data_IF_028945693136
#
_entry.id   IF_028945693136
#
_cell.length_a   1.000
_cell.length_b   1.000
_cell.length_c   1.000
_cell.angle_alpha   90.00
_cell.angle_beta   90.00
_cell.angle_gamma   90.00
#
_symmetry.space_group_name_H-M   'P 1'
#
loop_
_entity.id
_entity.type
_entity.pdbx_description
1 polymer ?
#
# COMPACT_ATOMS: atom_id res chain seq x y z
N UNK A 1 10.47 -5.22 -1.84
CA UNK A 1 10.24 -5.86 -3.50
C UNK A 1 10.57 -7.48 -3.05
N UNK A 2 10.54 -8.19 -2.61
CA UNK A 2 10.52 -9.40 -2.10
C UNK A 2 9.19 -9.66 -1.54
N UNK A 3 8.52 -10.11 -1.73
CA UNK A 3 6.99 -10.36 -0.92
C UNK A 3 7.23 -11.43 0.26
N UNK A 4 6.67 -11.27 1.15
CA UNK A 4 6.36 -11.40 2.36
C UNK A 4 7.60 -10.33 3.32
N UNK A 5 8.52 -9.30 2.35
CA UNK A 5 9.67 -9.18 3.49
C UNK A 5 10.66 -10.09 4.71
N UNK A 6 10.26 -10.01 5.73
CA UNK A 6 11.73 -10.79 6.81
C UNK A 6 10.71 -11.60 7.65
N UNK A 7 9.30 -12.40 6.71
CA UNK A 7 8.36 -13.04 7.99
C UNK A 7 8.76 -14.44 7.85
N UNK A 8 10.03 -14.63 7.83
CA UNK A 8 10.46 -16.16 7.93
C UNK A 8 12.21 -15.53 8.55
N UNK A 9 12.43 -14.34 9.02
CA UNK A 9 13.29 -13.93 9.49
C UNK A 9 12.92 -13.16 10.91
N UNK A 10 13.78 -11.78 11.33
CA UNK A 10 12.80 -11.36 12.22
C UNK A 10 12.29 -9.96 11.79
N UNK A 11 11.83 -10.08 10.65
CA UNK A 11 10.60 -8.79 10.00
C UNK A 11 9.38 -9.38 10.89
N UNK A 12 8.38 -8.28 11.54
CA UNK A 12 7.08 -8.07 11.79
C UNK A 12 6.58 -6.94 12.07
N UNK A 13 6.56 -6.38 10.74
CA UNK A 13 5.86 -5.17 10.55
C UNK A 13 4.55 -5.71 9.51
N UNK A 14 4.04 -4.48 9.29
CA UNK A 14 2.57 -4.63 8.41
C UNK A 14 2.73 -5.99 7.14
N UNK A 15 3.48 -5.92 6.49
CA UNK A 15 3.72 -7.13 5.83
C UNK A 15 4.30 -8.71 6.48
N UNK A 16 4.69 -8.57 7.20
CA UNK A 16 5.12 -9.89 7.94
C UNK A 16 3.78 -10.18 9.24
N UNK A 17 3.04 -9.20 9.83
CA UNK A 17 2.28 -9.31 10.28
C UNK A 17 0.55 -9.86 9.69
N UNK A 18 0.56 -9.51 8.56
CA UNK A 18 -0.19 -9.96 7.34
C UNK A 18 -0.01 -11.18 6.87
N UNK A 19 1.52 -11.77 6.39
CA UNK A 19 1.22 -13.52 6.30
C UNK A 19 1.20 -14.39 7.25
N UNK A 20 1.66 -13.70 8.71
CA UNK A 20 1.62 -14.78 9.53
C UNK A 20 -0.29 -14.69 10.08
N UNK A 21 -0.65 -13.70 10.11
CA UNK A 21 -2.27 -14.15 10.04
C UNK A 21 -3.15 -14.87 8.93
N UNK A 22 -2.59 -14.29 7.89
CA UNK A 22 -3.16 -15.33 6.37
C UNK A 22 -2.17 -16.05 5.63
N UNK A 23 -1.79 -17.09 6.68
CA UNK A 23 -0.22 -17.93 6.28
C UNK A 23 -0.42 -18.43 4.78
N UNK A 24 -1.66 -18.38 4.42
CA UNK A 24 -1.28 -18.97 2.94
C UNK A 24 -0.86 -18.02 1.93
N UNK A 25 -0.57 -16.65 2.21
CA UNK A 25 0.16 -15.81 1.62
C UNK A 25 1.65 -16.56 1.38
N UNK A 26 2.69 -16.99 2.12
CA UNK A 26 3.27 -17.65 2.41
C UNK A 26 3.86 -18.82 1.43
N UNK A 27 3.05 -18.95 0.73
CA UNK A 27 3.29 -19.93 -0.84
C UNK A 27 3.63 -19.51 -1.65
N UNK A 28 3.46 -17.67 -1.66
CA UNK A 28 3.95 -16.57 -2.59
C UNK A 28 5.45 -16.59 -2.82
N UNK A 29 6.15 -16.87 -1.45
CA UNK A 29 7.40 -16.90 -1.32
C UNK A 29 8.59 -18.03 -2.13
N UNK A 30 8.01 -19.21 -2.44
CA UNK A 30 8.10 -20.15 -3.18
C UNK A 30 8.30 -20.34 -4.84
N UNK A 31 7.60 -19.02 -5.00
CA UNK A 31 7.54 -18.81 -6.93
C UNK A 31 7.47 -17.27 -7.45
N UNK A 32 7.21 -16.47 -6.35
CA UNK A 32 7.71 -15.21 -6.97
C UNK A 32 8.79 -14.84 -7.24
N UNK A 33 9.13 -14.11 -8.63
CA UNK A 33 10.34 -13.89 -7.87
C UNK A 33 10.12 -11.72 -7.60
N UNK A 34 11.68 -11.04 -7.23
CA UNK A 34 11.56 -9.89 -6.94
C UNK A 34 10.54 -8.56 -8.32
N UNK A 35 9.81 -8.27 -8.02
CA UNK A 35 8.90 -6.98 -8.43
C UNK A 35 10.05 -6.10 -8.55
N UNK A 36 9.27 -5.65 -10.16
CA UNK A 36 10.33 -5.01 -10.99
C UNK A 36 9.55 -3.50 -10.52
N UNK A 37 9.68 -2.44 -11.18
CA UNK A 37 9.22 -0.81 -10.35
C UNK A 37 7.66 -0.90 -11.14
N UNK A 38 7.43 -1.95 -12.22
CA UNK A 38 5.76 -1.86 -13.17
C UNK A 38 5.03 -3.24 -12.71
N UNK A 39 5.88 -3.76 -11.61
CA UNK A 39 5.03 -5.58 -11.63
C UNK A 39 4.09 -5.14 -9.52
N UNK A 40 3.47 -5.62 -9.41
CA UNK A 40 2.35 -6.05 -8.17
C UNK A 40 2.58 -7.52 -8.14
N UNK A 41 2.05 -7.83 -6.91
CA UNK A 41 1.38 -9.41 -6.61
C UNK A 41 -0.02 -9.22 -6.32
N UNK A 42 -0.74 -9.64 -6.63
CA UNK A 42 -2.36 -9.75 -6.37
C UNK A 42 -2.14 -11.48 -6.30
N UNK A 43 -2.98 -11.37 -4.31
CA UNK A 43 -3.29 -12.63 -4.08
C UNK A 43 -4.72 -12.56 -3.59
N UNK A 44 -5.48 -13.91 -4.44
CA UNK A 44 -6.79 -13.71 -4.26
C UNK A 44 -7.17 -15.24 -3.51
N UNK A 45 -8.32 -14.46 -2.23
CA UNK A 45 -9.09 -15.68 -1.38
C UNK A 45 -7.77 -16.07 -0.22
N UNK A 46 -7.25 -15.54 0.15
CA UNK A 46 -6.42 -15.26 1.15
C UNK A 46 -7.36 -15.38 2.58
N UNK A 47 -7.45 -16.73 3.30
CA UNK A 47 -8.05 -16.69 4.45
C UNK A 47 -7.32 -16.01 6.03
N UNK A 48 -7.75 -15.43 6.97
CA UNK A 48 -7.59 -14.89 8.25
C UNK A 48 -7.38 -16.19 9.15
N UNK A 49 -6.43 -16.90 9.98
CA UNK A 49 -7.07 -17.36 11.16
C UNK A 49 -6.55 -17.05 12.36
N UNK A 50 -5.79 -15.73 12.59
CA UNK A 50 -5.49 -14.96 13.67
C UNK A 50 -5.61 -14.23 14.28
N UNK A 51 -6.29 -13.57 15.44
CA UNK A 51 -6.20 -12.20 15.57
C UNK A 51 -4.76 -12.03 16.53
N UNK A 52 -4.49 -10.49 16.51
CA UNK A 52 -3.16 -10.24 17.07
C UNK A 52 -3.17 -8.65 17.88
N UNK A 53 -2.44 -8.87 18.73
CA UNK A 53 -2.44 -6.77 19.43
C UNK A 53 -0.71 -6.33 19.05
N UNK A 54 -0.63 -5.49 19.74
CA UNK A 54 0.18 -5.02 19.29
C UNK A 54 1.01 -5.32 18.18
N UNK A 55 2.38 -4.50 17.72
CA UNK A 55 3.26 -4.37 16.23
C UNK A 55 4.73 -4.73 16.69
N UNK A 56 5.18 -4.72 15.73
CA UNK A 56 6.80 -4.82 15.65
C UNK A 56 6.95 -5.82 17.23
N UNK A 57 8.12 -4.72 18.18
CA UNK A 57 8.38 -5.63 19.34
C UNK A 57 7.35 -6.05 20.53
N UNK A 58 6.25 -5.42 20.24
CA UNK A 58 5.13 -5.39 20.84
C UNK A 58 4.40 -6.68 20.09
N UNK A 59 4.19 -7.11 19.15
CA UNK A 59 3.83 -8.04 18.64
C UNK A 59 3.12 -9.32 19.34
N UNK A 60 1.70 -9.45 19.62
CA UNK A 60 1.21 -10.81 20.45
C UNK A 60 -0.15 -11.31 19.91
N UNK A 61 0.29 -12.62 19.47
CA UNK A 61 -0.54 -13.72 18.88
C UNK A 61 -2.09 -13.64 20.14
N UNK A 62 -3.02 -13.28 19.42
CA UNK A 62 -4.13 -13.08 20.23
C UNK A 62 -5.52 -14.35 20.03
N UNK A 63 -4.94 -15.08 19.84
CA UNK A 63 -6.36 -16.49 19.61
C UNK A 63 -6.74 -16.45 18.10
N UNK A 64 -7.35 -17.98 17.92
CA UNK A 64 -7.55 -18.22 16.80
C UNK A 64 -8.52 -16.88 15.92
N UNK A 65 -8.71 -16.67 14.99
CA UNK A 65 -10.21 -16.02 14.03
C UNK A 65 -10.53 -16.64 13.27
N UNK A 66 -11.89 -17.21 13.50
CA UNK A 66 -12.82 -17.79 12.81
C UNK A 66 -13.38 -16.95 11.64
N UNK A 67 -12.86 -16.94 10.34
CA UNK A 67 -13.08 -16.20 8.87
C UNK A 67 -14.51 -16.13 8.83
N UNK A 68 -15.20 -15.18 8.76
CA UNK A 68 -16.43 -14.69 8.47
C UNK A 68 -16.86 -14.28 7.19
N UNK A 69 -15.71 -14.08 6.33
CA UNK A 69 -15.78 -13.27 5.06
C UNK A 69 -16.23 -14.29 3.99
N UNK A 70 -16.97 -13.69 3.36
CA UNK A 70 -18.17 -14.47 1.92
C UNK A 70 -17.32 -14.76 1.06
N UNK A 71 -17.80 -16.36 0.73
CA UNK A 71 -17.01 -16.92 -0.55
C UNK A 71 -17.40 -16.66 -1.64
N UNK A 72 -16.83 -16.76 -2.99
CA UNK A 72 -17.56 -16.74 -4.51
C UNK A 72 -17.17 -18.33 -4.77
N UNK A 73 -17.78 -18.95 -5.58
CA UNK A 73 -17.41 -20.23 -6.27
C UNK A 73 -16.96 -19.42 -7.76
N UNK A 74 -15.16 -19.68 -8.24
CA UNK A 74 -14.67 -19.69 -9.44
C UNK A 74 -14.82 -20.68 -10.19
N UNK A 75 -14.61 -20.89 -11.46
CA UNK A 75 -14.13 -21.63 -12.34
C UNK A 75 -13.25 -21.99 -13.37
N UNK A 76 -12.19 -22.77 -12.71
CA UNK A 76 -11.06 -22.90 -13.60
C UNK A 76 -10.91 -23.93 -13.80
N UNK A 77 -10.56 -23.86 -15.61
CA UNK A 77 -10.83 -25.09 -16.20
C UNK A 77 -12.13 -25.96 -16.29
N UNK A 78 -12.81 -25.77 -16.00
CA UNK A 78 -14.02 -26.09 -15.82
C UNK A 78 -14.41 -27.17 -14.59
N UNK A 79 -13.29 -26.76 -13.65
CA UNK A 79 -13.43 -27.44 -12.13
C UNK A 79 -13.86 -25.99 -11.11
N UNK A 80 -15.06 -26.66 -10.40
CA UNK A 80 -15.45 -25.26 -9.14
C UNK A 80 -14.33 -25.57 -8.22
N UNK A 81 -14.43 -24.13 -7.93
CA UNK A 81 -13.47 -23.91 -6.58
C UNK A 81 -14.08 -22.68 -5.42
N UNK A 82 -14.48 -23.36 -4.09
CA UNK A 82 -14.32 -21.90 -3.60
C UNK A 82 -13.27 -20.98 -3.41
N UNK A 83 -13.44 -19.55 -3.11
CA UNK A 83 -12.52 -18.63 -2.98
C UNK A 83 -13.12 -17.65 -1.65
N UNK A 84 -12.47 -17.57 -0.79
CA UNK A 84 -12.66 -16.72 0.19
C UNK A 84 -12.81 -14.83 -0.68
N UNK A 85 -13.78 -14.20 -0.67
CA UNK A 85 -13.60 -12.88 -1.16
C UNK A 85 -12.45 -11.60 -0.15
N UNK A 86 -11.12 -12.05 -0.18
CA UNK A 86 -10.28 -11.37 0.45
C UNK A 86 -9.10 -10.92 -1.06
N UNK A 87 -9.02 -10.03 -1.30
CA UNK A 87 -8.12 -9.84 -2.24
C UNK A 87 -6.68 -9.19 -1.52
N UNK A 88 -5.99 -9.55 -2.09
CA UNK A 88 -4.20 -8.34 -0.91
C UNK A 88 -3.37 -8.29 -2.43
N UNK A 89 -3.22 -7.35 -2.34
CA UNK A 89 -2.20 -6.59 -3.57
C UNK A 89 -1.11 -5.99 -2.73
N UNK A 90 -0.01 -6.71 -3.28
CA UNK A 90 1.35 -6.53 -3.10
C UNK A 90 2.03 -5.55 -3.18
N UNK A 91 2.30 -4.40 -2.86
CA UNK A 91 3.51 -3.36 -3.92
C UNK A 91 4.61 -2.61 -3.16
N UNK A 92 5.52 -2.53 -3.66
CA UNK A 92 6.89 -2.10 -2.82
C UNK A 92 7.28 -0.84 -2.84
N UNK A 93 7.59 -0.22 -1.78
CA UNK A 93 7.85 1.75 -1.99
C UNK A 93 9.68 1.52 -1.87
N UNK A 94 10.16 2.39 -2.29
CA UNK A 94 11.10 2.75 -2.39
C UNK A 94 11.83 3.13 -1.00
N UNK A 95 12.82 2.43 -0.60
CA UNK A 95 13.51 3.37 0.65
C UNK A 95 14.32 4.63 0.33
N UNK A 96 13.98 5.38 1.17
CA UNK A 96 15.09 6.56 0.96
C UNK A 96 16.13 7.14 2.18
N UNK A 97 17.33 6.61 2.48
CA UNK A 97 18.27 7.07 3.42
C UNK A 97 17.88 9.01 3.83
N UNK A 98 18.25 9.65 2.49
CA UNK A 98 17.97 11.24 2.72
C UNK A 98 16.20 11.22 2.38
N UNK A 99 15.25 11.42 3.05
CA UNK A 99 13.90 11.23 3.13
C UNK A 99 13.59 12.74 1.99
N UNK A 100 14.77 13.63 1.71
CA UNK A 100 14.42 14.77 0.86
C UNK A 100 14.39 14.01 -0.75
N UNK A 101 15.14 13.01 -0.89
CA UNK A 101 15.87 12.02 -2.70
C UNK A 101 14.34 12.00 -2.70
N UNK A 102 12.65 11.40 -1.88
CA UNK A 102 12.14 10.97 -2.48
C UNK A 102 11.13 11.69 -3.36
N UNK A 103 11.38 12.96 -3.26
CA UNK A 103 10.72 14.33 -4.29
C UNK A 103 11.40 14.25 -5.44
N UNK A 104 12.28 13.66 -6.11
CA UNK A 104 12.92 13.73 -7.08
C UNK A 104 12.01 13.38 -8.46
N UNK A 105 12.47 13.98 -9.03
CA UNK A 105 10.66 13.73 -10.30
C UNK A 105 10.57 12.11 -10.71
N UNK A 106 11.75 11.51 -10.87
CA UNK A 106 12.46 9.84 -10.92
C UNK A 106 11.36 9.03 -9.62
N UNK A 107 11.55 9.89 -8.45
CA UNK A 107 11.08 8.90 -7.55
C UNK A 107 9.31 8.77 -7.20
N UNK A 108 8.82 10.10 -7.46
CA UNK A 108 7.60 10.54 -7.76
C UNK A 108 7.08 9.52 -8.04
N UNK A 109 7.60 9.53 -9.72
CA UNK A 109 7.22 8.87 -10.84
C UNK A 109 7.11 7.36 -10.70
N UNK A 110 8.10 6.68 -9.75
CA UNK A 110 8.23 5.45 -9.81
C UNK A 110 7.21 4.95 -8.70
N UNK A 111 6.41 5.89 -7.69
CA UNK A 111 5.56 5.61 -6.98
C UNK A 111 4.51 5.68 -7.26
N UNK A 112 3.77 6.42 -8.08
CA UNK A 112 2.84 6.63 -9.49
C UNK A 112 2.51 5.02 -9.94
N UNK A 113 3.60 4.63 -10.88
CA UNK A 113 3.89 3.95 -11.85
C UNK A 113 3.55 2.80 -10.76
N UNK A 114 4.15 2.24 -9.74
CA UNK A 114 4.03 1.24 -8.66
C UNK A 114 2.72 1.12 -8.35
N UNK A 115 1.88 1.89 -7.61
CA UNK A 115 0.89 2.41 -7.38
C UNK A 115 0.00 1.99 -8.10
N UNK A 116 0.04 2.34 -9.29
CA UNK A 116 -1.16 2.45 -10.86
C UNK A 116 -1.01 0.57 -10.95
N UNK A 117 0.17 0.01 -11.13
CA UNK A 117 0.37 -1.33 -11.53
C UNK A 117 -0.70 -2.41 -10.35
N UNK A 118 -0.22 -1.76 -8.95
CA UNK A 118 -0.85 -2.37 -8.03
C UNK A 118 -2.53 -2.35 -8.08
N UNK A 119 -3.43 -1.20 -7.85
CA UNK A 119 -4.38 -0.19 -7.84
C UNK A 119 -5.43 -0.95 -9.33
N UNK A 120 -5.05 -1.14 -10.56
CA UNK A 120 -5.57 -1.32 -11.60
C UNK A 120 -5.30 -2.68 -11.94
N UNK A 121 -4.88 -3.94 -10.79
CA UNK A 121 -4.76 -5.29 -11.06
C UNK A 121 -5.96 -5.78 -10.25
N UNK A 122 -6.72 -5.10 -9.64
CA UNK A 122 -7.70 -5.22 -8.98
C UNK A 122 -8.79 -5.49 -9.98
N UNK A 123 -8.99 -4.19 -10.69
CA UNK A 123 -10.14 -4.01 -11.05
C UNK A 123 -10.72 -4.60 -12.31
N UNK A 124 -12.20 -5.69 -11.84
CA UNK A 124 -12.55 -6.37 -12.47
C UNK A 124 -13.47 -6.23 -13.27
N UNK A 125 -14.32 -5.05 -13.24
CA UNK A 125 -15.47 -4.59 -14.45
C UNK A 125 -15.15 -2.91 -14.14
N UNK A 126 -16.90 -2.75 -14.86
CA UNK A 126 -17.18 -0.95 -14.56
C UNK A 126 -17.16 -0.75 -13.45
N UNK A 127 -17.34 -1.31 -11.93
CA UNK A 127 -17.56 -1.02 -10.82
C UNK A 127 -16.54 -0.74 -10.09
N UNK A 128 -16.63 0.61 -9.39
CA UNK A 128 -15.74 1.10 -8.60
C UNK A 128 -14.91 -0.16 -7.35
N UNK A 129 -14.28 -0.47 -7.95
CA UNK A 129 -13.22 -2.02 -6.41
C UNK A 129 -12.79 -0.03 -5.64
N UNK A 130 -13.09 -0.41 -4.01
CA UNK A 130 -12.16 0.18 -3.09
C UNK A 130 -11.25 -0.04 -2.55
N UNK A 131 -10.35 0.53 -3.08
CA UNK A 131 -8.86 0.20 -2.39
C UNK A 131 -8.56 0.57 -0.65
N UNK A 132 -8.36 -0.21 -0.10
CA UNK A 132 -8.08 -0.51 1.29
C UNK A 132 -6.71 -0.17 1.72
N UNK A 133 -6.15 1.20 1.69
CA UNK A 133 -4.72 1.09 2.16
C UNK A 133 -4.71 2.23 3.12
N UNK A 134 -3.07 2.34 3.74
CA UNK A 134 -2.74 3.14 4.92
C UNK A 134 -1.35 4.09 4.37
N UNK A 135 -0.05 3.88 5.41
CA UNK A 135 1.05 4.45 5.18
C UNK A 135 2.34 3.65 4.52
N UNK A 136 1.79 2.92 3.33
CA UNK A 136 2.84 2.27 2.66
C UNK A 136 4.41 3.13 2.67
N UNK A 137 5.20 2.36 2.87
CA UNK A 137 6.33 2.82 2.81
C UNK A 137 6.91 3.69 3.85
N UNK A 138 6.04 4.69 5.13
CA UNK A 138 6.68 5.04 5.73
C UNK A 138 7.17 4.20 6.99
N UNK A 139 8.55 4.63 7.71
CA UNK A 139 8.95 3.64 8.95
C UNK A 139 8.10 3.48 10.52
N UNK A 140 7.19 4.16 10.25
CA UNK A 140 5.89 3.82 11.22
C UNK A 140 5.07 5.28 11.11
N UNK A 141 3.96 4.70 10.37
CA UNK A 141 2.86 5.47 10.99
C UNK A 141 1.27 4.69 11.22
N UNK A 142 0.97 4.52 11.99
CA UNK A 142 -0.82 3.63 11.94
C UNK A 142 -1.56 4.81 11.12
N UNK A 143 -2.66 4.89 10.57
CA UNK A 143 -3.52 5.49 10.05
C UNK A 143 -4.82 4.42 10.55
N UNK A 144 -5.23 3.96 11.18
CA UNK A 144 -6.76 3.85 11.27
C UNK A 144 -7.56 5.55 11.34
N UNK A 145 -8.29 5.30 10.14
CA UNK A 145 -8.96 6.17 10.29
C UNK A 145 -9.66 6.89 10.80
N UNK A 146 -9.25 7.99 12.04
CA UNK A 146 -9.64 8.31 13.50
C UNK A 146 -9.08 9.75 13.29
N UNK A 147 -8.49 10.32 12.68
CA UNK A 147 -8.14 11.30 12.71
C UNK A 147 -8.97 12.21 11.61
N UNK A 148 -10.21 13.36 11.64
CA UNK A 148 -11.07 13.90 11.17
C UNK A 148 -9.97 15.23 10.24
N UNK A 149 -9.64 15.77 11.06
CA UNK A 149 -8.57 16.81 10.50
C UNK A 149 -7.89 16.37 8.90
N UNK A 150 -7.11 14.94 9.14
CA UNK A 150 -6.35 14.73 7.80
C UNK A 150 -6.71 13.91 6.88
N UNK A 151 -8.28 13.13 7.83
CA UNK A 151 -9.21 12.66 6.17
C UNK A 151 -10.07 13.75 5.99
N UNK A 152 -10.30 15.19 6.38
CA UNK A 152 -11.23 16.24 5.80
C UNK A 152 -9.91 16.56 4.95
N UNK A 153 -8.66 16.98 5.19
CA UNK A 153 -7.86 17.42 4.20
C UNK A 153 -7.69 16.46 2.62
N UNK A 154 -7.54 15.45 3.16
CA UNK A 154 -7.71 14.43 1.94
C UNK A 154 -8.47 14.22 1.06
N UNK A 155 -10.02 14.62 1.99
CA UNK A 155 -11.50 14.37 1.09
C UNK A 155 -11.20 16.41 0.25
N UNK A 156 -11.25 16.74 0.99
CA UNK A 156 -10.63 18.00 0.59
C UNK A 156 -9.57 18.11 -0.93
N UNK A 157 -8.13 17.64 -0.99
CA UNK A 157 -7.85 17.28 -1.80
C UNK A 157 -8.58 16.50 -2.87
N UNK A 158 -9.26 15.51 -2.69
CA UNK A 158 -9.79 14.85 -3.38
C UNK A 158 -11.22 15.42 -4.17
N UNK A 159 -12.01 15.96 -3.33
CA UNK A 159 -12.96 16.92 -3.79
C UNK A 159 -12.68 17.80 -4.79
N UNK A 160 -11.19 18.69 -4.53
CA UNK A 160 -10.75 19.57 -6.06
C UNK A 160 -10.07 19.14 -6.77
N UNK A 161 -9.78 17.25 -7.02
CA UNK A 161 -9.29 16.75 -7.83
C UNK A 161 -10.23 16.44 -8.49
N UNK A 162 -11.50 16.24 -7.80
CA UNK A 162 -12.92 15.61 -8.63
C UNK A 162 -13.80 16.99 -9.66
N UNK A 163 -13.80 18.43 -8.78
CA UNK A 163 -14.30 19.33 -9.11
C UNK A 163 -13.29 20.04 -9.92
N UNK A 164 -12.04 20.22 -10.31
CA UNK A 164 -11.81 20.91 -10.85
C UNK A 164 -11.47 19.30 -12.47
N UNK A 165 -11.74 19.26 -13.41
CA UNK A 165 -11.95 18.69 -14.23
C UNK A 165 -10.54 18.71 -15.59
N UNK A 166 -9.69 19.34 -14.70
CA UNK A 166 -7.97 19.36 -15.11
C UNK A 166 -7.11 18.48 -14.78
N UNK A 167 -7.29 17.59 -15.26
CA UNK A 167 -6.19 15.97 -15.65
C UNK A 167 -5.02 16.20 -14.34
N UNK A 168 -4.90 14.51 -14.10
CA UNK A 168 -3.77 13.87 -13.08
C UNK A 168 -2.57 15.09 -13.77
N UNK A 169 -2.23 15.03 -15.36
CA UNK A 169 -0.89 16.14 -15.37
C UNK A 169 -0.98 17.13 -14.73
N UNK A 170 -2.09 17.99 -14.10
CA UNK A 170 -1.60 19.18 -12.98
C UNK A 170 -1.51 18.93 -11.83
N UNK A 171 -1.71 17.92 -11.21
CA UNK A 171 -1.31 17.21 -9.81
C UNK A 171 0.00 17.34 -10.12
N UNK A 172 0.37 16.10 -11.10
CA UNK A 172 1.75 15.77 -11.66
C UNK A 172 2.45 16.99 -11.72
N UNK A 173 2.20 17.92 -12.69
CA UNK A 173 3.02 19.15 -12.81
C UNK A 173 2.98 20.07 -11.63
N UNK A 174 2.15 20.44 -10.47
CA UNK A 174 2.33 20.60 -9.39
C UNK A 174 3.09 19.54 -8.14
N UNK A 175 3.15 18.84 -8.72
CA UNK A 175 4.23 18.00 -7.67
C UNK A 175 5.55 17.82 -8.14
N UNK A 176 5.98 17.91 -9.37
CA UNK A 176 7.30 18.07 -10.01
C UNK A 176 7.65 19.47 -9.57
N UNK A 177 6.77 20.76 -9.57
CA UNK A 177 6.99 22.48 -9.41
C UNK A 177 7.53 21.88 -7.86
N UNK A 178 6.72 21.43 -7.10
CA UNK A 178 7.17 21.77 -5.55
C UNK A 178 8.72 20.82 -5.56
N UNK A 179 8.92 19.81 -6.24
CA UNK A 179 10.53 18.96 -6.37
C UNK A 179 11.25 19.70 -6.95
N UNK A 180 11.06 20.63 -7.66
CA UNK A 180 11.73 21.98 -8.45
C UNK A 180 12.36 23.12 -6.92
N UNK A 181 11.21 23.21 -6.70
CA UNK A 181 11.48 24.09 -5.51
C UNK A 181 12.33 23.91 -4.68
N UNK A 182 12.01 22.75 -4.05
CA UNK A 182 13.19 21.78 -2.89
C UNK A 182 14.31 21.59 -3.47
N UNK A 183 14.67 21.20 -4.59
CA UNK A 183 15.55 20.92 -4.98
C UNK A 183 17.10 22.13 -5.64
N UNK A 184 15.94 23.49 -5.51
CA UNK A 184 16.71 24.32 -5.98
C UNK A 184 16.85 25.39 -4.59
N UNK A 185 16.64 24.62 -3.54
CA UNK A 185 16.68 24.91 -2.35
C UNK A 185 16.21 26.55 -1.94
N UNK A 186 14.99 26.46 -2.52
CA UNK A 186 13.92 27.65 -2.36
C UNK A 186 12.55 27.34 -1.13
N UNK A 187 12.58 26.40 -0.87
CA UNK A 187 11.72 26.00 0.30
C UNK A 187 12.34 25.81 1.29
N UNK A 188 12.89 26.71 2.36
CA UNK A 188 13.76 26.69 3.70
C UNK A 188 12.12 26.79 4.67
N UNK A 189 11.15 26.34 4.50
CA UNK A 189 10.08 26.33 5.39
C UNK A 189 10.66 24.69 6.62
N UNK A 190 11.04 25.00 7.29
CA UNK A 190 11.66 24.03 8.53
C UNK A 190 10.09 23.23 8.63
N UNK A 191 8.87 23.95 8.69
CA UNK A 191 8.08 22.74 9.57
C UNK A 191 7.61 21.86 8.53
N UNK A 192 7.72 22.01 6.85
CA UNK A 192 7.87 21.03 6.20
C UNK A 192 8.77 20.51 5.80
N UNK A 193 9.97 20.97 6.15
CA UNK A 193 11.16 19.52 6.46
C UNK A 193 11.04 19.00 7.22
N UNK A 194 10.77 19.54 8.63
CA UNK A 194 9.98 18.62 9.79
C UNK A 194 9.26 17.42 10.26
N UNK A 195 7.97 17.92 9.10
CA UNK A 195 6.75 17.11 8.51
C UNK A 195 7.67 15.63 8.08
N UNK A 196 8.20 15.84 7.22
CA UNK A 196 9.14 14.68 6.07
C UNK A 196 10.49 14.23 7.09
N UNK A 197 11.09 15.22 7.88
CA UNK A 197 11.89 13.94 9.24
C UNK A 197 11.28 13.17 10.06
N UNK A 198 10.29 13.03 9.79
CA UNK A 198 9.56 12.32 10.90
C UNK A 198 9.48 10.45 10.00
#
# INVERSE_FOLDING_TARGET
>A
KYIGGGVLNAGCVQEEIRFVLCPELLVSLLFMECMDMNESILIRGSKRFSNYKGYASSFQWAGHYEDQTNTEVIKINGIEYERILTDVVAIDALYYEDKMTQFKKECILREIVKSYSGFTACMKSNDPEIIATGNWGCEMAYYTFNNNETSNKLFQLIEILQKDYNTIDRIYNEIVNFSSLISNGKIKDQSILNYFKR
#
